data_IF_909293656084
#
_entry.id   IF_909293656084
#
_cell.length_a   1.000
_cell.length_b   1.000
_cell.length_c   1.000
_cell.angle_alpha   90.00
_cell.angle_beta   90.00
_cell.angle_gamma   90.00
#
_symmetry.space_group_name_H-M   'P 1'
#
loop_
_entity.id
_entity.type
_entity.pdbx_description
1 polymer ?
#
# COMPACT_ATOMS: atom_id res chain seq x y z
N UNK A 1 1.16 71.20 7.73
CA UNK A 1 -0.31 70.49 6.72
C UNK A 1 0.71 70.61 5.35
N UNK A 2 0.97 69.02 4.92
CA UNK A 2 1.20 68.85 3.45
C UNK A 2 1.69 69.86 2.64
N UNK A 3 2.68 69.26 1.67
CA UNK A 3 3.00 69.65 0.51
C UNK A 3 3.42 68.29 -0.10
N UNK A 4 3.35 68.51 -1.54
CA UNK A 4 3.23 67.12 -2.75
C UNK A 4 4.78 66.73 -3.13
N UNK A 5 4.96 65.43 -3.61
CA UNK A 5 6.58 64.91 -4.40
C UNK A 5 7.26 66.06 -5.06
N UNK A 6 8.48 65.04 -5.53
CA UNK A 6 8.37 64.60 -7.07
C UNK A 6 9.74 63.04 -7.06
N UNK A 7 9.72 62.67 -7.85
CA UNK A 7 10.95 61.46 -8.29
C UNK A 7 11.83 61.71 -9.31
N UNK A 8 12.83 61.05 -9.41
CA UNK A 8 13.75 59.80 -9.08
C UNK A 8 15.34 59.77 -8.96
N UNK A 9 16.01 58.30 -8.67
CA UNK A 9 17.51 58.16 -8.77
C UNK A 9 18.51 58.84 -9.46
N UNK A 10 19.90 58.52 -9.55
CA UNK A 10 20.08 56.87 -9.38
C UNK A 10 21.62 56.81 -8.31
N UNK A 11 21.92 55.34 -8.79
CA UNK A 11 23.27 54.81 -7.78
C UNK A 11 24.24 55.55 -8.40
N UNK A 12 25.56 55.64 -7.66
CA UNK A 12 26.86 55.42 -7.55
C UNK A 12 27.82 54.51 -6.70
N UNK A 13 28.05 53.31 -6.99
CA UNK A 13 29.35 53.13 -6.72
C UNK A 13 30.26 53.08 -5.23
N UNK A 14 30.20 51.87 -4.59
CA UNK A 14 30.75 51.93 -3.33
C UNK A 14 32.18 50.99 -3.79
N UNK A 15 33.21 51.45 -3.77
CA UNK A 15 34.42 50.83 -3.61
C UNK A 15 34.91 49.57 -2.71
N UNK A 16 35.66 49.05 -3.36
CA UNK A 16 35.92 47.73 -1.76
C UNK A 16 37.50 48.45 -1.60
N UNK A 17 37.22 48.52 0.17
CA UNK A 17 38.46 48.95 0.64
C UNK A 17 39.60 47.63 0.53
N UNK A 18 41.19 48.03 0.39
CA UNK A 18 42.00 47.02 0.21
C UNK A 18 42.38 45.90 1.27
N UNK A 19 42.97 45.07 1.42
CA UNK A 19 42.64 43.91 2.41
C UNK A 19 43.98 43.74 3.36
N UNK A 20 43.37 44.43 4.43
CA UNK A 20 44.16 44.63 5.99
C UNK A 20 45.86 43.56 6.06
N UNK A 21 46.57 43.75 5.51
CA UNK A 21 47.84 43.36 6.05
C UNK A 21 48.56 43.83 7.81
N UNK A 22 48.14 42.45 8.04
CA UNK A 22 48.51 42.40 9.60
C UNK A 22 49.37 41.34 9.98
N UNK A 23 50.62 41.14 9.76
CA UNK A 23 51.41 40.40 11.01
C UNK A 23 51.28 39.09 11.13
N UNK A 24 52.22 37.92 10.47
CA UNK A 24 52.83 37.18 11.40
C UNK A 24 53.96 36.69 11.13
N UNK A 25 54.82 36.50 11.88
CA UNK A 25 56.39 36.50 12.08
C UNK A 25 56.78 35.48 11.22
N UNK A 26 57.98 35.48 10.48
CA UNK A 26 58.31 34.06 9.37
C UNK A 26 58.72 32.87 9.81
N UNK A 27 58.45 32.37 10.86
CA UNK A 27 59.18 31.10 11.54
C UNK A 27 58.37 29.51 11.53
N UNK A 28 57.16 29.43 10.81
CA UNK A 28 56.46 28.75 10.41
C UNK A 28 56.08 28.20 9.02
N UNK A 29 57.02 28.27 8.57
CA UNK A 29 56.86 27.39 7.39
C UNK A 29 57.65 26.03 7.22
N UNK A 30 56.80 25.45 7.66
CA UNK A 30 56.55 24.05 7.49
C UNK A 30 55.99 23.99 5.99
N UNK A 31 57.20 24.21 5.07
CA UNK A 31 56.73 23.25 3.74
C UNK A 31 57.51 21.70 3.78
N UNK A 32 56.39 20.80 3.70
CA UNK A 32 56.58 19.80 3.54
C UNK A 32 57.57 19.49 2.38
N UNK A 33 58.33 19.07 2.39
CA UNK A 33 59.51 18.25 1.37
C UNK A 33 58.88 17.43 0.77
N UNK A 34 59.52 17.63 -0.97
CA UNK A 34 58.69 16.95 -1.54
C UNK A 34 58.17 15.56 -1.41
N UNK A 35 57.29 15.36 -0.93
CA UNK A 35 56.74 14.10 -1.02
C UNK A 35 55.77 13.83 -1.98
N UNK A 36 55.96 13.02 -3.21
CA UNK A 36 55.01 12.81 -4.51
C UNK A 36 54.10 12.34 -3.97
N UNK A 37 52.49 13.20 -4.30
CA UNK A 37 51.34 12.94 -3.44
C UNK A 37 50.86 11.78 -4.20
N UNK A 38 50.58 10.91 -4.04
CA UNK A 38 49.99 9.84 -4.75
C UNK A 38 48.47 10.38 -5.10
N UNK A 39 48.62 10.75 -6.62
CA UNK A 39 47.42 10.89 -7.14
C UNK A 39 46.14 10.26 -6.90
N UNK A 40 46.10 8.95 -6.06
CA UNK A 40 44.43 8.48 -5.47
C UNK A 40 43.83 9.81 -3.87
N UNK A 41 44.91 10.29 -3.88
CA UNK A 41 44.63 11.63 -2.97
C UNK A 41 44.16 12.97 -3.38
N UNK A 42 44.07 12.97 -4.49
CA UNK A 42 43.83 14.44 -5.30
C UNK A 42 42.23 14.86 -4.94
N UNK A 43 42.43 16.24 -4.25
CA UNK A 43 40.72 16.87 -3.87
C UNK A 43 40.34 17.08 -5.31
N UNK A 44 38.49 16.17 -5.16
CA UNK A 44 37.68 16.76 -6.71
C UNK A 44 38.16 17.98 -6.76
N UNK A 45 37.66 18.39 -7.90
CA UNK A 45 38.11 19.79 -8.25
C UNK A 45 35.95 20.23 -8.07
N UNK A 46 36.08 20.73 -7.55
CA UNK A 46 34.57 21.08 -7.65
C UNK A 46 33.90 22.60 -8.15
N UNK A 47 33.01 22.39 -9.11
CA UNK A 47 32.37 23.10 -9.50
C UNK A 47 31.66 24.30 -9.06
N UNK A 48 31.50 25.78 -9.33
CA UNK A 48 31.13 26.97 -8.66
C UNK A 48 29.81 26.94 -8.19
N UNK A 49 29.09 26.44 -6.61
CA UNK A 49 27.87 26.23 -6.53
C UNK A 49 27.38 24.69 -5.99
N UNK A 50 28.70 24.19 -6.08
CA UNK A 50 28.20 22.69 -5.10
C UNK A 50 28.29 22.61 -3.74
N UNK A 51 27.58 22.57 -2.80
CA UNK A 51 27.31 22.74 -1.61
C UNK A 51 28.89 21.54 -0.64
N UNK A 52 29.53 22.19 -0.48
CA UNK A 52 30.67 21.29 0.32
C UNK A 52 29.83 20.72 1.34
N UNK A 53 30.87 19.74 1.72
CA UNK A 53 29.91 19.03 2.75
C UNK A 53 30.11 19.57 4.10
N UNK A 54 30.92 20.62 4.38
CA UNK A 54 30.61 21.54 5.39
C UNK A 54 29.75 22.10 5.72
N UNK A 55 29.39 22.69 4.33
CA UNK A 55 28.18 23.62 4.38
C UNK A 55 26.53 22.66 4.61
N UNK A 56 26.92 21.19 4.16
CA UNK A 56 25.71 20.74 4.39
C UNK A 56 25.60 20.04 5.60
N UNK A 57 26.65 19.91 6.61
CA UNK A 57 26.68 19.99 8.41
C UNK A 57 26.20 21.07 8.33
N UNK A 58 26.29 22.03 8.40
CA UNK A 58 26.00 23.30 9.08
C UNK A 58 24.51 23.57 8.52
N UNK A 59 23.85 23.01 7.39
CA UNK A 59 22.69 23.41 6.76
C UNK A 59 21.88 22.00 7.65
N UNK A 60 22.29 20.73 8.00
CA UNK A 60 21.96 19.72 8.88
C UNK A 60 21.82 20.25 10.25
N UNK A 61 22.56 20.71 10.44
CA UNK A 61 22.44 21.45 12.32
C UNK A 61 21.95 22.65 12.39
N UNK A 62 21.30 23.16 11.69
CA UNK A 62 20.23 24.32 11.32
C UNK A 62 18.93 23.84 11.72
N UNK A 63 18.93 22.44 10.80
CA UNK A 63 17.21 21.81 11.04
C UNK A 63 17.24 21.39 12.13
N UNK A 64 18.10 20.61 12.50
CA UNK A 64 18.19 19.83 13.87
C UNK A 64 18.03 20.53 15.03
N UNK A 65 16.91 20.71 15.49
CA UNK A 65 16.70 21.01 17.26
C UNK A 65 17.49 20.20 18.22
N UNK A 66 18.56 20.37 18.88
CA UNK A 66 19.21 19.12 19.50
C UNK A 66 18.36 18.89 20.75
N UNK A 67 18.43 17.73 21.05
CA UNK A 67 17.85 16.56 21.89
C UNK A 67 18.40 17.36 23.16
N UNK A 68 17.49 17.50 24.39
CA UNK A 68 17.86 18.19 25.46
C UNK A 68 18.29 17.12 26.61
N UNK A 69 18.24 16.19 25.88
CA UNK A 69 18.32 14.70 26.85
C UNK A 69 19.58 14.09 26.23
N UNK A 70 20.55 15.14 25.35
CA UNK A 70 22.11 14.56 24.89
C UNK A 70 21.81 13.13 23.76
N UNK A 71 22.96 13.43 22.92
CA UNK A 71 22.60 11.98 21.71
C UNK A 71 22.78 10.49 22.34
N UNK A 72 22.10 9.89 23.45
CA UNK A 72 21.83 8.69 23.75
C UNK A 72 21.89 8.15 22.01
N UNK A 73 23.03 7.04 21.87
CA UNK A 73 22.74 6.12 20.91
C UNK A 73 21.49 5.49 21.14
N UNK A 74 20.25 5.47 20.02
CA UNK A 74 19.18 5.10 20.08
C UNK A 74 19.44 3.29 20.52
N UNK A 75 18.86 3.06 21.30
CA UNK A 75 18.48 1.39 21.79
C UNK A 75 18.64 0.56 20.70
N UNK A 76 18.33 0.77 19.44
CA UNK A 76 18.44 0.05 18.72
C UNK A 76 19.45 -0.52 17.39
N UNK A 77 20.50 1.01 17.94
CA UNK A 77 21.72 0.24 16.97
C UNK A 77 22.53 -0.68 16.93
N UNK A 78 22.59 -1.00 17.76
CA UNK A 78 23.22 -2.46 18.07
C UNK A 78 22.27 -4.00 17.83
N UNK A 79 21.27 -3.54 17.70
CA UNK A 79 19.67 -4.33 17.27
C UNK A 79 19.97 -5.00 15.90
N UNK A 80 20.40 -4.33 15.10
CA UNK A 80 20.90 -4.24 13.80
C UNK A 80 22.02 -4.72 13.34
N UNK A 81 22.66 -4.35 13.63
CA UNK A 81 24.26 -4.94 13.87
C UNK A 81 25.20 -5.83 13.84
N UNK A 82 23.81 -6.80 15.15
CA UNK A 82 24.62 -8.17 15.69
C UNK A 82 23.78 -9.35 14.53
N UNK A 83 22.48 -8.76 13.78
CA UNK A 83 21.76 -9.19 12.89
C UNK A 83 22.91 -10.07 11.64
N UNK A 84 24.28 -9.40 11.85
CA UNK A 84 25.33 -10.44 10.83
C UNK A 84 26.24 -11.28 11.36
N UNK A 85 26.18 -11.46 13.06
CA UNK A 85 26.65 -12.64 13.70
C UNK A 85 25.92 -13.15 14.69
N UNK A 86 26.12 -14.71 14.07
CA UNK A 86 25.81 -15.32 14.96
C UNK A 86 23.92 -16.11 14.99
N UNK A 87 23.62 -17.44 13.87
CA UNK A 87 21.87 -17.98 14.06
C UNK A 87 22.17 -18.94 14.76
N UNK A 88 22.63 -18.41 16.24
CA UNK A 88 22.32 -20.03 17.04
C UNK A 88 21.75 -20.29 18.54
N UNK A 89 21.19 -19.55 18.86
CA UNK A 89 20.29 -19.85 20.52
C UNK A 89 18.57 -19.37 20.22
N UNK A 90 18.12 -18.43 19.73
CA UNK A 90 16.66 -18.35 19.90
C UNK A 90 16.12 -19.07 18.67
N UNK A 91 16.88 -19.24 17.47
CA UNK A 91 16.07 -19.82 16.60
C UNK A 91 16.37 -21.79 16.86
N UNK A 92 17.35 -22.00 18.11
CA UNK A 92 17.28 -23.20 18.14
C UNK A 92 16.31 -23.72 19.29
N UNK A 93 15.82 -22.56 20.11
CA UNK A 93 15.24 -22.65 21.11
C UNK A 93 13.38 -22.81 20.53
N UNK A 94 13.61 -22.07 19.22
CA UNK A 94 12.46 -22.04 19.04
C UNK A 94 12.33 -23.45 17.89
N UNK A 95 13.18 -23.45 17.13
CA UNK A 95 13.22 -25.12 16.71
C UNK A 95 12.69 -26.27 17.66
N UNK A 96 13.04 -26.37 18.67
CA UNK A 96 13.30 -27.02 19.67
C UNK A 96 11.95 -27.18 20.36
N UNK A 97 11.10 -26.17 20.61
CA UNK A 97 9.80 -25.74 21.11
C UNK A 97 8.64 -25.92 20.14
N UNK A 98 8.58 -25.55 18.57
CA UNK A 98 8.40 -25.47 17.64
C UNK A 98 8.06 -26.32 16.27
N UNK A 99 9.33 -26.71 16.21
CA UNK A 99 9.46 -27.84 15.26
C UNK A 99 10.49 -27.19 14.24
N UNK A 100 10.79 -28.04 13.65
CA UNK A 100 11.40 -27.34 11.80
C UNK A 100 11.31 -26.70 11.27
N UNK A 101 9.58 -26.25 11.33
CA UNK A 101 8.69 -25.34 10.49
C UNK A 101 8.03 -24.78 11.24
N UNK A 102 8.32 -23.62 11.12
CA UNK A 102 7.59 -22.00 11.37
C UNK A 102 6.65 -22.30 9.71
N UNK A 103 5.51 -23.10 10.06
CA UNK A 103 4.54 -23.00 8.70
C UNK A 103 4.62 -21.31 8.46
N UNK A 104 4.87 -20.76 7.20
CA UNK A 104 4.28 -19.50 7.52
C UNK A 104 2.77 -19.67 7.40
N UNK A 105 2.13 -18.51 8.07
CA UNK A 105 0.83 -18.48 8.76
C UNK A 105 -0.24 -18.62 7.34
N UNK A 106 -0.52 -19.93 6.96
CA UNK A 106 -1.49 -20.41 6.07
C UNK A 106 -2.53 -19.89 6.45
N UNK A 107 -3.56 -19.00 6.04
CA UNK A 107 -4.75 -18.75 6.32
C UNK A 107 -5.47 -20.07 6.19
N UNK A 108 -6.20 -20.35 7.13
CA UNK A 108 -7.20 -21.60 6.93
C UNK A 108 -8.41 -21.27 5.99
N UNK A 109 -8.91 -22.34 4.61
CA UNK A 109 -9.66 -22.45 3.48
C UNK A 109 -11.05 -22.57 4.65
N UNK A 110 -11.81 -21.70 4.10
CA UNK A 110 -13.37 -21.43 4.71
C UNK A 110 -13.86 -23.03 4.77
N UNK A 111 -14.34 -23.09 5.66
CA UNK A 111 -15.62 -24.32 5.75
C UNK A 111 -16.30 -24.55 4.75
N UNK A 112 -15.86 -26.06 4.40
CA UNK A 112 -17.05 -26.38 3.40
C UNK A 112 -18.70 -26.32 3.99
N UNK A 113 -18.92 -26.09 4.71
CA UNK A 113 -20.46 -25.91 5.66
C UNK A 113 -21.64 -24.54 4.69
N UNK A 114 -22.75 -24.88 4.34
CA UNK A 114 -23.31 -24.44 4.26
C UNK A 114 -23.88 -23.17 5.20
N UNK A 115 -23.92 -21.72 4.60
CA UNK A 115 -24.20 -20.86 5.77
C UNK A 115 -25.52 -21.07 6.13
N UNK A 116 -26.29 -21.23 6.67
CA UNK A 116 -27.69 -21.39 7.41
C UNK A 116 -28.39 -20.45 7.70
N UNK A 117 -28.85 -19.18 7.57
CA UNK A 117 -29.58 -18.42 8.13
C UNK A 117 -30.34 -18.29 9.10
N UNK A 118 -31.55 -19.57 8.85
CA UNK A 118 -32.25 -19.82 9.74
C UNK A 118 -31.95 -20.07 11.38
N UNK A 119 -30.46 -20.94 11.36
CA UNK A 119 -30.21 -21.02 12.50
C UNK A 119 -29.31 -20.36 13.07
N UNK A 120 -29.38 -18.61 12.59
CA UNK A 120 -28.75 -17.65 13.08
C UNK A 120 -29.08 -17.14 14.47
N UNK A 121 -28.30 -17.19 15.72
CA UNK A 121 -28.76 -16.43 16.60
C UNK A 121 -30.53 -15.43 17.03
N UNK A 122 -29.64 -14.19 16.46
CA UNK A 122 -30.07 -12.60 15.79
C UNK A 122 -30.69 -12.65 14.32
N UNK A 123 -31.92 -12.73 13.63
CA UNK A 123 -32.05 -12.79 12.58
C UNK A 123 -31.89 -10.76 11.99
N UNK A 124 -31.90 -9.83 13.10
CA UNK A 124 -31.07 -9.24 12.97
C UNK A 124 -29.63 -8.97 12.43
N UNK A 125 -28.72 -9.53 12.84
CA UNK A 125 -27.65 -9.62 12.31
C UNK A 125 -27.08 -9.89 11.01
N UNK A 126 -28.37 -10.72 10.52
CA UNK A 126 -27.89 -10.90 9.14
C UNK A 126 -28.32 -9.55 8.40
N UNK A 127 -28.34 -9.93 7.23
CA UNK A 127 -28.30 -8.49 6.10
C UNK A 127 -29.65 -8.24 5.76
N UNK A 128 -29.94 -7.46 5.82
CA UNK A 128 -31.84 -6.85 5.81
C UNK A 128 -31.61 -6.20 4.31
N UNK A 129 -32.91 -6.50 4.29
CA UNK A 129 -33.61 -5.14 2.64
C UNK A 129 -33.17 -3.80 3.02
N UNK A 130 -33.29 -3.23 4.30
CA UNK A 130 -33.28 -1.82 4.71
C UNK A 130 -31.81 -1.48 4.58
N UNK A 131 -30.93 -2.50 4.13
CA UNK A 131 -29.37 -1.86 4.08
C UNK A 131 -28.51 -2.33 2.78
N UNK A 132 -29.57 -3.46 2.05
CA UNK A 132 -29.76 -3.76 0.55
C UNK A 132 -28.49 -4.79 1.06
N UNK A 133 -28.11 -5.33 1.89
CA UNK A 133 -27.79 -6.52 1.92
C UNK A 133 -27.99 -7.96 2.24
N UNK A 134 -29.29 -8.21 2.47
CA UNK A 134 -30.26 -9.26 2.04
C UNK A 134 -29.24 -10.54 1.77
N UNK A 135 -29.26 -10.27 0.05
CA UNK A 135 -28.62 -11.44 -0.47
C UNK A 135 -27.38 -11.76 0.08
N UNK A 136 -26.67 -11.05 1.23
CA UNK A 136 -25.57 -11.89 1.86
C UNK A 136 -26.28 -12.93 2.36
N UNK A 137 -27.43 -13.23 2.98
CA UNK A 137 -28.07 -14.10 3.71
C UNK A 137 -28.32 -15.35 3.20
N UNK A 138 -28.42 -15.41 1.60
CA UNK A 138 -28.78 -16.38 1.03
C UNK A 138 -27.76 -17.88 1.34
N UNK A 139 -28.81 -18.76 1.51
CA UNK A 139 -27.85 -19.92 1.83
C UNK A 139 -27.71 -21.05 0.99
N UNK A 140 -26.15 -20.34 -0.20
CA UNK A 140 -25.27 -21.28 -1.25
C UNK A 140 -24.45 -21.89 -0.10
N UNK A 141 -23.93 -22.59 -0.48
CA UNK A 141 -22.71 -23.59 -0.76
C UNK A 141 -21.05 -22.25 -0.76
N UNK A 142 -20.52 -22.70 -0.35
CA UNK A 142 -18.75 -22.20 -0.63
C UNK A 142 -18.53 -23.12 -1.40
N UNK A 143 -18.10 -22.82 -2.81
CA UNK A 143 -17.57 -22.87 -4.18
C UNK A 143 -16.60 -22.18 -4.10
N UNK A 144 -14.79 -22.94 -4.83
CA UNK A 144 -14.22 -22.20 -5.09
C UNK A 144 -14.36 -21.55 -6.53
N UNK A 145 -13.34 -20.48 -6.93
CA UNK A 145 -13.32 -19.75 -8.18
C UNK A 145 -13.21 -20.60 -9.20
N UNK A 146 -13.78 -21.27 -10.64
CA UNK A 146 -13.77 -21.61 -11.32
C UNK A 146 -12.67 -21.20 -12.37
N UNK A 147 -11.33 -21.13 -11.78
CA UNK A 147 -10.14 -20.20 -12.43
C UNK A 147 -9.92 -18.66 -12.39
N UNK A 148 -9.18 -18.33 -12.76
CA UNK A 148 -8.93 -17.36 -12.70
C UNK A 148 -8.85 -16.24 -14.13
N UNK A 149 -9.00 -16.87 -15.32
CA UNK A 149 -8.86 -16.64 -16.70
C UNK A 149 -10.23 -16.15 -17.42
N UNK A 150 -11.43 -16.01 -16.71
CA UNK A 150 -12.34 -15.97 -17.19
C UNK A 150 -13.44 -16.24 -17.39
N UNK A 151 -13.13 -17.69 -16.55
CA UNK A 151 -14.37 -18.81 -16.66
C UNK A 151 -15.44 -18.74 -15.70
N UNK A 152 -14.85 -17.95 -14.80
CA UNK A 152 -15.78 -17.70 -13.73
C UNK A 152 -16.77 -16.46 -13.79
N UNK A 153 -16.31 -15.30 -14.13
CA UNK A 153 -17.11 -14.25 -15.07
C UNK A 153 -18.26 -14.58 -15.82
N UNK A 154 -17.56 -15.26 -17.43
CA UNK A 154 -18.16 -16.42 -17.74
C UNK A 154 -19.92 -16.46 -17.36
N UNK A 155 -19.65 -18.01 -16.18
CA UNK A 155 -20.66 -18.41 -15.87
C UNK A 155 -21.40 -17.53 -14.97
N UNK A 156 -21.05 -16.64 -14.50
CA UNK A 156 -22.25 -15.10 -13.86
C UNK A 156 -22.81 -15.10 -15.12
N UNK A 157 -22.08 -14.23 -15.87
CA UNK A 157 -22.79 -13.74 -16.72
C UNK A 157 -24.20 -14.50 -17.33
N UNK A 158 -23.87 -15.49 -17.73
CA UNK A 158 -24.63 -16.60 -18.39
C UNK A 158 -25.69 -16.69 -17.56
N UNK A 159 -25.74 -16.97 -16.05
CA UNK A 159 -26.75 -16.98 -15.23
C UNK A 159 -27.26 -15.71 -14.86
N UNK A 160 -27.12 -14.61 -15.19
CA UNK A 160 -27.40 -13.58 -15.25
C UNK A 160 -28.36 -13.34 -16.37
N UNK A 161 -28.40 -13.68 -17.93
CA UNK A 161 -28.68 -13.67 -18.72
C UNK A 161 -30.20 -14.35 -18.68
N UNK A 162 -29.85 -16.05 -17.99
CA UNK A 162 -30.94 -16.58 -18.02
C UNK A 162 -31.66 -16.70 -17.65
N UNK A 163 -31.56 -15.36 -15.88
CA UNK A 163 -32.57 -15.05 -14.86
C UNK A 163 -33.37 -13.91 -15.82
N UNK A 164 -32.48 -13.12 -16.72
CA UNK A 164 -33.45 -12.30 -17.40
C UNK A 164 -34.15 -12.59 -18.51
N UNK A 165 -33.54 -13.93 -19.25
CA UNK A 165 -35.11 -14.20 -20.48
C UNK A 165 -35.57 -15.41 -19.46
N UNK A 166 -36.09 -15.69 -18.24
CA UNK A 166 -37.12 -16.04 -18.04
C UNK A 166 -38.37 -15.56 -17.74
N UNK A 167 -39.12 -16.46 -18.54
CA UNK A 167 -40.81 -15.83 -18.26
C UNK A 167 -41.24 -15.44 -16.71
N UNK A 168 -41.40 -14.51 -15.91
CA UNK A 168 -41.97 -13.92 -15.04
C UNK A 168 -42.88 -12.98 -14.58
N UNK A 169 -44.14 -13.21 -13.59
CA UNK A 169 -45.06 -12.17 -13.65
C UNK A 169 -44.36 -10.40 -12.96
N UNK A 170 -42.88 -10.35 -12.63
CA UNK A 170 -42.59 -9.55 -12.12
C UNK A 170 -42.38 -8.20 -13.07
N UNK A 171 -42.54 -7.54 -12.91
CA UNK A 171 -42.24 -6.25 -13.51
C UNK A 171 -40.48 -6.41 -13.70
N UNK A 172 -40.53 -5.68 -15.08
CA UNK A 172 -38.52 -6.13 -15.48
C UNK A 172 -37.80 -5.00 -14.95
N UNK A 173 -38.21 -3.94 -14.49
CA UNK A 173 -37.38 -2.87 -13.83
C UNK A 173 -37.19 -3.62 -12.25
N UNK A 174 -37.83 -4.19 -11.16
CA UNK A 174 -37.74 -4.55 -10.00
C UNK A 174 -36.86 -6.16 -10.46
N UNK A 175 -36.52 -6.86 -11.26
CA UNK A 175 -35.79 -7.73 -11.82
C UNK A 175 -34.71 -6.99 -11.82
N UNK A 176 -34.53 -6.46 -12.29
CA UNK A 176 -33.19 -5.67 -12.64
C UNK A 176 -32.45 -4.73 -11.35
N UNK A 177 -33.40 -4.89 -10.54
CA UNK A 177 -33.13 -4.00 -8.97
C UNK A 177 -32.20 -5.22 -8.19
N UNK A 178 -33.16 -6.21 -8.08
CA UNK A 178 -32.64 -7.77 -7.76
C UNK A 178 -31.31 -8.21 -8.38
N UNK A 179 -30.83 -8.01 -9.69
CA UNK A 179 -29.93 -8.73 -10.17
C UNK A 179 -28.66 -7.40 -9.98
N UNK A 180 -28.97 -6.44 -9.57
CA UNK A 180 -27.61 -5.42 -9.36
C UNK A 180 -26.76 -5.44 -8.25
N UNK A 181 -26.76 -6.06 -7.36
CA UNK A 181 -25.57 -7.04 -6.56
C UNK A 181 -25.19 -8.08 -7.37
N UNK A 182 -25.37 -8.78 -8.24
CA UNK A 182 -25.10 -9.70 -9.51
C UNK A 182 -24.03 -9.17 -10.07
N UNK A 183 -24.38 -7.97 -10.85
CA UNK A 183 -23.80 -7.24 -11.44
C UNK A 183 -22.64 -6.44 -11.03
N UNK A 184 -22.68 -6.06 -10.17
CA UNK A 184 -21.59 -5.37 -8.92
C UNK A 184 -20.53 -6.31 -9.34
N UNK A 185 -20.91 -7.56 -8.61
CA UNK A 185 -19.92 -8.45 -8.09
C UNK A 185 -19.10 -9.21 -9.00
N UNK A 186 -19.96 -8.89 -10.28
CA UNK A 186 -19.88 -9.49 -11.82
C UNK A 186 -18.54 -8.83 -12.30
N UNK A 187 -18.94 -7.14 -12.04
CA UNK A 187 -17.63 -6.14 -12.15
C UNK A 187 -16.24 -6.18 -11.22
N UNK A 188 -16.53 -6.39 -10.18
CA UNK A 188 -15.14 -6.98 -9.44
C UNK A 188 -14.27 -8.06 -9.89
N UNK A 189 -15.04 -9.14 -9.97
CA UNK A 189 -14.46 -10.21 -10.39
C UNK A 189 -13.71 -10.10 -12.11
N UNK A 190 -14.75 -9.57 -13.23
CA UNK A 190 -13.88 -9.11 -14.06
C UNK A 190 -12.67 -8.09 -13.56
N UNK A 191 -12.57 -7.33 -12.76
CA UNK A 191 -11.17 -6.46 -12.77
C UNK A 191 -10.18 -7.75 -11.93
N UNK A 192 -10.48 -8.63 -11.16
CA UNK A 192 -9.56 -9.57 -10.78
C UNK A 192 -8.26 -10.06 -11.22
N UNK A 193 -10.10 -10.81 -12.32
CA UNK A 193 -9.31 -11.60 -13.03
C UNK A 193 -8.55 -10.90 -14.32
N UNK A 194 -8.74 -9.59 -15.06
CA UNK A 194 -8.25 -9.33 -15.79
C UNK A 194 -6.91 -8.58 -15.02
N UNK A 195 -6.60 -8.14 -13.79
CA UNK A 195 -5.30 -8.08 -12.77
C UNK A 195 -4.51 -9.26 -13.07
N UNK A 196 -5.02 -10.41 -12.99
CA UNK A 196 -4.78 -11.77 -12.81
C UNK A 196 -3.91 -12.04 -14.15
N UNK A 197 -4.42 -11.64 -15.44
CA UNK A 197 -3.93 -11.74 -16.83
C UNK A 197 -3.23 -11.22 -17.14
N UNK A 198 -2.76 -9.88 -16.81
CA UNK A 198 -2.35 -8.51 -17.65
C UNK A 198 -1.36 -7.78 -16.24
N UNK A 199 -0.63 -9.15 -15.53
CA UNK A 199 0.53 -8.66 -14.74
C UNK A 199 0.44 -8.03 -13.31
N UNK A 200 -0.10 -8.40 -12.79
CA UNK A 200 -0.17 -7.57 -11.90
C UNK A 200 0.79 -8.19 -10.42
N UNK A 201 1.29 -8.09 -9.84
CA UNK A 201 2.66 -7.81 -8.87
C UNK A 201 2.83 -9.33 -8.26
N UNK A 202 3.52 -9.98 -8.55
CA UNK A 202 3.25 -11.47 -7.77
C UNK A 202 3.13 -11.39 -6.45
N UNK A 203 3.31 -10.72 -5.54
CA UNK A 203 2.73 -10.77 -4.09
C UNK A 203 0.99 -10.53 -4.15
N UNK A 204 0.50 -9.80 -5.08
CA UNK A 204 -1.05 -9.58 -5.45
C UNK A 204 -1.67 -10.79 -6.18
N UNK A 205 -0.52 -11.48 -7.26
CA UNK A 205 -1.29 -12.40 -7.81
C UNK A 205 -1.19 -14.10 -6.85
N UNK A 206 -0.37 -14.04 -6.20
CA UNK A 206 -0.38 -15.22 -4.89
C UNK A 206 -1.32 -15.15 -3.94
N UNK A 207 -1.37 -13.98 -3.35
CA UNK A 207 -2.19 -14.19 -2.22
C UNK A 207 -3.21 -13.10 -1.84
N UNK A 208 -3.09 -11.77 -2.83
CA UNK A 208 -4.38 -11.27 -3.20
C UNK A 208 -5.63 -11.53 -3.95
N UNK A 209 -5.26 -11.68 -4.81
CA UNK A 209 -6.21 -11.94 -6.44
C UNK A 209 -6.86 -13.04 -5.82
N UNK A 210 -6.66 -13.80 -5.98
CA UNK A 210 -7.49 -15.58 -5.36
C UNK A 210 -8.35 -15.22 -4.72
N UNK A 211 -7.88 -14.55 -3.10
CA UNK A 211 -9.01 -14.32 -2.24
C UNK A 211 -10.19 -13.27 -2.82
N UNK A 212 -9.85 -12.71 -3.95
CA UNK A 212 -10.35 -11.05 -3.81
C UNK A 212 -11.61 -11.68 -4.61
N UNK A 213 -11.33 -12.92 -6.17
CA UNK A 213 -11.95 -13.91 -7.00
C UNK A 213 -12.87 -14.44 -6.26
N UNK A 214 -12.58 -15.27 -5.56
CA UNK A 214 -13.45 -16.10 -4.24
C UNK A 214 -14.33 -15.34 -3.67
N UNK A 215 -13.88 -14.30 -2.86
CA UNK A 215 -14.91 -13.71 -2.64
C UNK A 215 -15.66 -12.76 -3.30
N UNK A 216 -15.99 -12.39 -4.34
CA UNK A 216 -16.66 -11.86 -5.31
C UNK A 216 -17.45 -12.94 -5.92
N UNK A 217 -16.81 -13.50 -6.59
CA UNK A 217 -17.31 -15.10 -7.38
C UNK A 217 -18.89 -15.86 -6.06
N UNK A 218 -18.27 -16.03 -4.69
CA UNK A 218 -19.36 -16.51 -3.79
C UNK A 218 -20.62 -14.99 -3.59
N UNK A 219 -19.97 -13.80 -3.34
CA UNK A 219 -21.18 -12.74 -3.17
C UNK A 219 -22.31 -12.76 -4.75
N UNK A 220 -21.59 -12.58 -5.89
CA UNK A 220 -22.17 -12.65 -7.13
C UNK A 220 -22.85 -14.27 -7.17
N UNK A 221 -22.68 -15.32 -6.71
CA UNK A 221 -23.54 -16.65 -6.37
C UNK A 221 -24.62 -16.41 -5.70
N UNK A 222 -24.35 -15.81 -4.52
CA UNK A 222 -25.44 -15.24 -3.26
C UNK A 222 -26.22 -14.76 -3.78
N UNK A 223 -25.99 -13.18 -4.72
CA UNK A 223 -27.02 -12.66 -5.10
C UNK A 223 -28.03 -13.29 -6.29
N UNK A 224 -27.38 -13.87 -6.99
CA UNK A 224 -28.24 -14.82 -8.27
C UNK A 224 -29.33 -15.48 -7.44
N UNK A 225 -28.58 -16.79 -6.54
CA UNK A 225 -29.67 -17.62 -5.53
C UNK A 225 -30.82 -16.85 -4.75
N UNK A 226 -30.08 -15.43 -4.25
CA UNK A 226 -31.53 -14.31 -3.63
C UNK A 226 -32.45 -13.64 -4.97
N UNK A 227 -31.54 -13.24 -5.82
CA UNK A 227 -33.33 -13.14 -7.14
C UNK A 227 -33.55 -13.95 -7.67
N UNK A 228 -33.09 -15.15 -7.95
CA UNK A 228 -33.87 -16.79 -8.13
C UNK A 228 -35.15 -16.57 -7.68
N UNK A 229 -35.05 -16.42 -5.86
CA UNK A 229 -36.19 -17.07 -4.47
C UNK A 229 -36.96 -15.95 -4.60
N UNK A 230 -36.09 -14.63 -5.08
CA UNK A 230 -37.58 -13.36 -5.37
C UNK A 230 -38.74 -13.60 -6.84
N UNK A 231 -37.85 -14.05 -7.54
CA UNK A 231 -38.50 -14.67 -8.90
C UNK A 231 -39.68 -15.95 -8.98
N UNK A 232 -39.48 -16.66 -7.71
CA UNK A 232 -40.16 -17.59 -8.10
C UNK A 232 -41.29 -17.00 -6.56
N UNK A 233 -40.93 -16.28 -6.66
CA UNK A 233 -42.07 -15.49 -5.29
C UNK A 233 -43.48 -14.83 -6.37
N UNK A 234 -42.59 -14.61 -7.60
CA UNK A 234 -43.89 -13.04 -8.40
C UNK A 234 -44.66 -14.02 -8.76
N UNK A 235 -46.43 -13.54 -8.88
CA UNK A 235 -47.38 -14.48 -9.07
C UNK A 235 -48.05 -15.70 -8.30
N UNK A 236 -47.26 -15.61 -7.02
CA UNK A 236 -48.18 -16.38 -5.35
C UNK A 236 -48.37 -14.86 -4.81
#
# INVERSE_FOLDING_TARGET
MTAESPPPSPDAAVQPAPPNRWLLPDRFSLRPRDAQADPALAPKVRAPGDPSERSQYYAKKLLERGNPLGEQPAPLHDWFDDAKAAPTISKRIAEALYGKEIQSAKARPPPSVRFRPELHERPSDLGSEATGNAYKAAAVAYEAVPGLEGEASRRIREAIELLLKLPTACERQTVEEWLAPARKHLAELERVEYAYGHGADPIRREHMLPRAADTAYDQARRALSYAEGRLGGCGK
#
